data_IF_480957485189
#
_entry.id   IF_480957485189
#
_cell.length_a   1.000
_cell.length_b   1.000
_cell.length_c   1.000
_cell.angle_alpha   90.00
_cell.angle_beta   90.00
_cell.angle_gamma   90.00
#
_symmetry.space_group_name_H-M   'P 1'
#
loop_
_entity.id
_entity.type
_entity.pdbx_description
1 polymer ?
#
# COMPACT_ATOMS: atom_id res chain seq x y z
N UNK A 1 -11.45 -3.50 -2.13
CA UNK A 1 -12.46 -4.35 -1.64
C UNK A 1 -12.32 -5.99 -1.34
N UNK A 2 -13.24 -6.62 -0.71
CA UNK A 2 -13.01 -8.11 0.13
C UNK A 2 -14.14 -8.61 -0.37
N UNK A 3 -13.52 -10.04 -0.75
CA UNK A 3 -14.81 -10.94 -1.24
C UNK A 3 -14.69 -12.08 -0.30
N UNK A 4 -15.20 -12.22 0.12
CA UNK A 4 -15.54 -13.53 1.25
C UNK A 4 -16.61 -14.60 0.74
N UNK A 5 -16.09 -15.75 0.18
CA UNK A 5 -16.67 -16.58 -0.16
C UNK A 5 -16.04 -17.74 1.09
N UNK A 6 -17.38 -18.64 1.34
CA UNK A 6 -17.21 -19.63 2.49
C UNK A 6 -17.70 -20.73 2.05
N UNK A 7 -16.42 -22.00 1.80
CA UNK A 7 -16.16 -23.20 1.47
C UNK A 7 -16.64 -23.70 2.99
N UNK A 8 -17.15 -25.02 2.84
CA UNK A 8 -17.73 -25.85 4.06
C UNK A 8 -16.68 -25.74 5.01
N UNK A 9 -17.47 -26.24 6.21
CA UNK A 9 -16.84 -25.98 7.52
C UNK A 9 -15.54 -26.26 8.45
N UNK A 10 -14.38 -26.76 7.09
CA UNK A 10 -13.13 -27.00 7.73
C UNK A 10 -12.20 -26.09 7.05
N UNK A 11 -12.77 -25.26 5.90
CA UNK A 11 -11.64 -24.35 5.35
C UNK A 11 -12.35 -23.22 4.42
N UNK A 12 -11.89 -22.36 4.94
CA UNK A 12 -11.91 -20.68 4.72
C UNK A 12 -11.13 -20.38 3.51
N UNK A 13 -11.48 -19.50 2.49
CA UNK A 13 -10.61 -18.58 1.88
C UNK A 13 -11.19 -17.23 1.54
N UNK A 14 -10.05 -16.66 1.61
CA UNK A 14 -10.53 -15.20 1.90
C UNK A 14 -9.57 -14.44 0.62
N UNK A 15 -10.12 -13.65 -0.55
CA UNK A 15 -9.17 -13.17 -1.86
C UNK A 15 -9.78 -11.81 -1.19
N UNK A 16 -8.62 -10.80 -1.42
CA UNK A 16 -8.44 -9.42 -0.58
C UNK A 16 -7.76 -8.47 -2.31
N UNK A 17 -8.07 -7.28 -2.26
CA UNK A 17 -7.12 -6.66 -2.58
C UNK A 17 -7.70 -5.39 -2.36
N UNK A 18 -5.64 -4.68 -2.19
CA UNK A 18 -5.98 -2.99 -1.59
C UNK A 18 -5.32 -2.38 -2.73
N UNK A 19 -5.79 -1.06 -2.84
CA UNK A 19 -4.41 -0.50 -3.30
C UNK A 19 -4.48 0.55 -2.20
N UNK A 20 -2.62 1.46 -1.89
CA UNK A 20 -2.52 2.60 -1.60
C UNK A 20 -2.04 3.33 -2.05
N UNK A 21 -2.54 4.46 -1.89
CA UNK A 21 -2.01 5.81 -2.09
C UNK A 21 -3.06 5.86 -3.34
N UNK A 22 -4.43 6.08 -3.46
CA UNK A 22 -5.62 6.08 -4.21
C UNK A 22 -5.72 7.13 -4.60
N UNK A 23 -5.46 8.16 -3.74
CA UNK A 23 -5.36 9.42 -4.57
C UNK A 23 -4.31 10.02 -5.40
N UNK A 24 -3.53 9.32 -5.75
CA UNK A 24 -1.67 9.48 -6.18
C UNK A 24 -1.09 10.50 -5.13
N UNK A 25 -1.27 11.05 -4.25
CA UNK A 25 -0.59 11.62 -3.38
C UNK A 25 0.99 12.02 -2.83
N UNK A 26 2.15 12.78 -3.83
CA UNK A 26 3.33 12.81 -3.58
C UNK A 26 3.53 13.65 -2.29
N UNK A 27 3.26 12.99 -1.16
CA UNK A 27 3.99 13.87 -0.12
C UNK A 27 5.53 14.09 -0.15
N UNK A 28 5.83 15.94 0.00
CA UNK A 28 7.35 15.88 0.18
C UNK A 28 7.86 15.29 1.44
N UNK A 29 8.78 14.44 1.89
CA UNK A 29 9.14 13.60 2.85
C UNK A 29 10.47 14.42 3.41
N UNK A 30 11.28 15.31 2.80
CA UNK A 30 11.87 16.02 2.70
C UNK A 30 12.63 17.13 1.95
N UNK A 31 13.45 17.71 2.54
CA UNK A 31 14.14 19.38 1.68
C UNK A 31 15.56 19.15 1.67
N UNK A 32 15.90 19.13 0.76
CA UNK A 32 17.46 18.63 0.71
C UNK A 32 17.91 20.69 -0.09
N UNK A 33 19.07 21.29 0.86
CA UNK A 33 19.24 22.27 1.05
C UNK A 33 20.70 22.43 0.19
N UNK A 34 20.54 23.59 -0.98
CA UNK A 34 21.90 24.08 -1.47
C UNK A 34 23.44 24.37 -0.27
N UNK A 35 24.35 23.80 -0.75
CA UNK A 35 25.50 24.45 0.29
C UNK A 35 25.61 25.49 1.25
N UNK A 36 25.40 26.57 0.68
CA UNK A 36 25.03 27.88 1.01
C UNK A 36 23.57 28.26 2.24
N UNK A 37 22.88 26.84 1.93
CA UNK A 37 21.65 26.56 2.56
C UNK A 37 20.35 27.51 2.12
N UNK A 38 20.84 28.53 0.92
CA UNK A 38 19.89 29.88 0.52
C UNK A 38 18.68 29.01 0.31
N UNK A 39 18.85 27.83 -0.96
CA UNK A 39 17.87 27.25 -1.47
C UNK A 39 17.15 26.05 -0.88
N UNK A 40 16.01 26.24 -0.99
CA UNK A 40 15.66 24.71 -0.25
C UNK A 40 14.67 23.81 -1.77
N UNK A 41 14.95 22.97 -1.95
CA UNK A 41 14.19 21.79 -2.87
C UNK A 41 13.53 20.61 -2.26
N UNK A 42 12.39 20.59 -2.86
CA UNK A 42 11.39 19.68 -1.64
C UNK A 42 11.63 18.32 -2.14
N UNK A 43 11.97 17.39 -1.59
CA UNK A 43 12.43 15.95 -1.78
C UNK A 43 10.92 15.02 -1.53
N UNK A 44 10.67 14.45 -2.80
CA UNK A 44 9.39 13.57 -2.95
C UNK A 44 9.95 12.29 -2.89
N UNK A 45 8.81 11.48 -2.18
CA UNK A 45 9.21 10.08 -2.07
C UNK A 45 9.16 9.08 -3.29
N UNK A 46 9.96 8.68 -4.11
CA UNK A 46 9.68 7.54 -5.36
C UNK A 46 8.61 6.55 -4.91
N UNK A 47 7.80 6.37 -3.70
CA UNK A 47 6.53 5.40 -2.99
C UNK A 47 5.56 6.36 -3.23
N UNK A 48 5.15 5.86 -4.69
CA UNK A 48 3.72 5.88 -5.74
C UNK A 48 2.64 5.53 -5.16
N UNK A 49 1.45 5.05 -6.00
CA UNK A 49 0.79 4.32 -5.96
C UNK A 49 0.70 2.47 -5.74
N UNK A 50 0.49 1.64 -4.90
CA UNK A 50 0.62 0.48 -4.60
C UNK A 50 -0.37 -0.51 -4.76
N UNK A 51 -0.72 -1.39 -6.07
CA UNK A 51 -1.85 -2.22 -5.88
C UNK A 51 -1.48 -3.41 -5.18
N UNK A 52 -2.08 -4.10 -4.29
CA UNK A 52 -1.54 -5.20 -3.13
C UNK A 52 -3.11 -6.60 -3.49
N UNK A 53 -2.88 -7.39 -3.99
CA UNK A 53 -3.94 -8.61 -4.05
C UNK A 53 -3.11 -9.71 -3.29
N UNK A 54 -3.95 -10.59 -2.29
CA UNK A 54 -3.57 -11.98 -1.52
C UNK A 54 -4.84 -12.76 -1.57
N UNK A 55 -4.59 -13.78 -1.01
CA UNK A 55 -4.85 -15.04 -0.67
C UNK A 55 -4.91 -15.13 0.81
N UNK A 56 -5.76 -15.78 1.58
CA UNK A 56 -5.65 -16.54 2.94
C UNK A 56 -6.11 -17.68 2.68
N UNK A 57 -5.67 -18.92 2.84
CA UNK A 57 -6.24 -20.11 3.15
C UNK A 57 -6.31 -20.45 5.12
N UNK A 58 -7.26 -20.30 5.27
CA UNK A 58 -7.38 -21.03 6.80
C UNK A 58 -8.47 -22.53 7.00
N UNK A 59 -7.13 -23.55 7.81
CA UNK A 59 -7.49 -24.35 7.51
C UNK A 59 -7.70 -25.13 9.15
N UNK A 60 -9.11 -25.35 9.31
CA UNK A 60 -9.12 -25.97 10.67
C UNK A 60 -8.81 -27.40 10.71
N UNK A 61 -7.55 -27.43 11.24
CA UNK A 61 -7.23 -29.12 11.55
C UNK A 61 -8.17 -29.81 13.12
#
# INVERSE_FOLDING_TARGET
MSYYWIPKQNWSVIFYASVSNVLDRQNVIDYTYNNDYSQRRPVHSDYSRFVYAGVTINLKL
#
